data_IF_545472895996
#
_entry.id   IF_545472895996
#
_cell.length_a   1.000
_cell.length_b   1.000
_cell.length_c   1.000
_cell.angle_alpha   90.00
_cell.angle_beta   90.00
_cell.angle_gamma   90.00
#
_symmetry.space_group_name_H-M   'P 1'
#
loop_
_entity.id
_entity.type
_entity.pdbx_description
1 polymer ?
#
# COMPACT_ATOMS: atom_id res chain seq x y z
N UNK A 1 -0.57 -16.71 7.90
CA UNK A 1 -1.53 -15.88 7.08
C UNK A 1 -0.86 -14.97 6.27
N UNK A 2 -0.32 -14.53 5.12
CA UNK A 2 0.33 -12.94 4.23
C UNK A 2 -0.73 -12.19 3.66
N UNK A 3 -0.87 -10.97 4.64
CA UNK A 3 -0.86 -9.67 3.46
C UNK A 3 0.16 -9.89 3.25
N UNK A 4 0.17 -8.77 1.75
CA UNK A 4 1.18 -7.82 0.93
C UNK A 4 2.02 -7.45 1.83
N UNK A 5 3.22 -7.61 2.28
CA UNK A 5 4.22 -7.19 2.82
C UNK A 5 5.28 -5.98 2.04
N UNK A 6 4.90 -5.04 2.41
CA UNK A 6 5.76 -3.44 1.79
C UNK A 6 6.52 -2.82 2.92
N UNK A 7 7.77 -2.92 2.79
CA UNK A 7 9.12 -1.97 3.85
C UNK A 7 9.70 -1.01 3.28
N UNK A 8 9.41 -0.02 3.84
CA UNK A 8 10.72 1.11 3.40
C UNK A 8 11.19 1.26 4.37
N UNK A 9 12.51 1.80 4.20
CA UNK A 9 13.53 1.64 5.26
C UNK A 9 14.61 3.52 5.11
N UNK A 10 15.11 3.81 6.57
CA UNK A 10 15.58 4.79 6.13
C UNK A 10 16.52 4.20 7.23
N UNK A 11 17.77 3.84 6.95
CA UNK A 11 19.10 3.04 7.90
C UNK A 11 19.83 4.74 8.50
N UNK A 12 19.97 5.69 7.98
CA UNK A 12 20.36 7.02 8.65
C UNK A 12 19.32 7.43 9.50
N UNK A 13 18.25 7.54 9.58
CA UNK A 13 16.85 7.70 10.53
C UNK A 13 16.78 6.27 11.49
N UNK A 14 17.41 5.21 11.75
CA UNK A 14 16.67 3.99 12.23
C UNK A 14 15.70 3.27 12.28
N UNK A 15 15.09 3.86 10.98
CA UNK A 15 13.65 3.83 10.75
C UNK A 15 13.11 2.86 9.19
N UNK A 16 12.04 1.38 9.55
CA UNK A 16 11.21 1.59 8.83
C UNK A 16 9.65 1.38 8.81
N UNK A 17 9.19 1.86 7.81
CA UNK A 17 7.91 1.95 7.55
C UNK A 17 7.35 0.78 7.13
N UNK A 18 6.28 0.32 7.79
CA UNK A 18 4.96 -0.84 6.81
C UNK A 18 4.01 0.00 6.02
N UNK A 19 4.55 0.01 5.01
CA UNK A 19 3.52 0.56 3.58
C UNK A 19 2.27 -0.32 3.91
N UNK A 20 0.97 0.38 4.31
CA UNK A 20 -0.36 -0.01 4.04
C UNK A 20 -1.02 0.64 3.17
N UNK A 21 -1.14 -0.16 1.64
CA UNK A 21 -2.17 0.35 0.14
C UNK A 21 -3.19 1.55 1.18
N UNK A 22 -3.33 2.87 0.47
CA UNK A 22 -4.64 3.47 0.95
C UNK A 22 -4.76 4.27 2.55
N UNK A 23 -3.42 4.10 3.34
CA UNK A 23 -3.24 4.54 4.16
C UNK A 23 -2.08 5.67 4.35
N UNK A 24 -1.82 6.40 3.55
CA UNK A 24 -1.28 7.55 3.27
C UNK A 24 0.21 7.20 2.39
N UNK A 25 0.16 5.53 1.48
CA UNK A 25 1.21 5.12 1.65
C UNK A 25 2.08 5.37 0.75
N UNK A 26 1.06 5.99 -0.58
CA UNK A 26 2.19 7.20 -1.45
C UNK A 26 3.07 7.78 -0.85
N UNK A 27 2.69 8.94 0.38
CA UNK A 27 3.49 9.80 0.75
C UNK A 27 4.39 9.13 1.92
N UNK A 28 3.98 8.16 2.15
CA UNK A 28 4.62 7.72 3.41
C UNK A 28 5.67 6.80 2.87
N UNK A 29 6.03 6.50 1.75
CA UNK A 29 6.64 6.00 0.28
C UNK A 29 7.97 6.83 0.02
N UNK A 30 7.24 8.56 -0.26
CA UNK A 30 7.92 9.46 -0.77
C UNK A 30 8.94 10.21 0.29
N UNK A 31 8.00 10.03 1.71
CA UNK A 31 8.95 10.21 2.73
C UNK A 31 10.05 9.67 3.23
N UNK A 32 9.74 8.21 3.14
CA UNK A 32 10.77 7.24 3.61
C UNK A 32 11.81 7.57 2.26
N UNK A 33 11.70 7.29 1.16
CA UNK A 33 12.89 7.89 -0.03
C UNK A 33 13.71 9.12 0.46
N UNK A 34 12.89 10.21 1.08
CA UNK A 34 13.62 11.07 1.68
C UNK A 34 14.57 11.47 2.20
N UNK A 35 13.81 10.56 3.63
CA UNK A 35 14.65 9.89 4.94
C UNK A 35 15.99 9.06 4.58
N UNK A 36 15.70 7.99 3.47
CA UNK A 36 16.78 7.12 2.74
C UNK A 36 18.30 8.33 2.13
N UNK A 37 17.57 8.91 1.42
CA UNK A 37 18.84 10.16 0.74
C UNK A 37 17.99 11.64 0.36
N UNK A 38 18.73 12.41 1.68
CA UNK A 38 18.37 13.12 1.76
C UNK A 38 18.64 14.25 0.19
N UNK A 39 19.58 13.86 0.13
CA UNK A 39 20.67 14.84 -0.71
C UNK A 39 20.33 14.12 -2.45
N UNK A 40 20.45 13.21 -2.89
CA UNK A 40 19.62 12.70 -3.96
C UNK A 40 18.55 13.33 -4.06
N UNK A 41 17.13 13.01 -3.27
CA UNK A 41 15.98 13.80 -3.32
C UNK A 41 16.20 15.13 -3.46
N UNK A 42 16.32 15.80 -2.27
CA UNK A 42 16.51 17.01 -3.21
C UNK A 42 17.57 18.16 -4.77
N UNK A 43 18.27 16.79 -4.84
CA UNK A 43 18.98 17.44 -6.19
C UNK A 43 18.07 16.60 -7.18
N UNK A 44 17.23 15.71 -7.15
CA UNK A 44 16.45 15.45 -8.19
C UNK A 44 15.29 16.23 -8.57
N UNK A 45 14.76 17.57 -7.59
CA UNK A 45 13.44 18.51 -7.78
C UNK A 45 12.35 17.97 -7.62
N UNK A 46 12.31 17.04 -7.00
CA UNK A 46 11.29 16.30 -6.70
C UNK A 46 10.37 16.71 -5.28
N UNK A 47 8.97 16.68 -5.42
CA UNK A 47 8.16 16.89 -4.18
C UNK A 47 7.47 15.47 -3.83
N UNK A 48 7.30 15.79 -2.72
CA UNK A 48 6.53 14.14 -1.71
C UNK A 48 5.62 14.14 -2.34
N UNK A 49 4.76 15.13 -3.61
CA UNK A 49 3.41 14.84 -4.34
C UNK A 49 3.79 14.42 -5.48
N UNK A 50 5.28 14.92 -6.00
CA UNK A 50 5.40 14.50 -7.30
C UNK A 50 6.19 13.05 -7.62
N UNK A 51 7.12 12.77 -6.45
CA UNK A 51 7.70 10.64 -6.44
C UNK A 51 6.47 9.80 -6.35
N UNK A 52 5.60 10.20 -7.41
CA UNK A 52 4.05 9.67 -7.49
C UNK A 52 4.02 8.82 -8.63
N UNK A 53 4.75 9.47 -10.01
CA UNK A 53 4.77 9.14 -11.62
C UNK A 53 5.86 9.17 -11.92
N UNK A 54 6.19 7.57 -12.34
CA UNK A 54 7.07 7.25 -13.47
C UNK A 54 8.34 6.32 -12.74
N UNK A 55 9.11 6.87 -12.28
CA UNK A 55 9.69 6.44 -11.75
C UNK A 55 10.22 6.42 -10.17
N UNK A 56 9.81 5.77 -9.31
CA UNK A 56 10.00 6.00 -7.64
C UNK A 56 11.83 6.26 -7.51
N UNK A 57 12.33 7.01 -6.83
CA UNK A 57 13.91 7.62 -6.70
C UNK A 57 14.73 6.59 -5.97
N UNK A 58 13.94 5.81 -5.24
CA UNK A 58 14.40 4.74 -4.19
C UNK A 58 13.90 3.34 -4.90
N UNK A 59 13.47 3.29 -5.89
CA UNK A 59 12.84 1.74 -6.21
C UNK A 59 13.84 1.38 -5.84
N UNK A 60 13.65 -0.43 -5.60
CA UNK A 60 14.56 -1.25 -5.68
C UNK A 60 15.69 -0.81 -4.33
N UNK A 61 16.18 0.58 -3.55
CA UNK A 61 17.22 0.82 -3.24
C UNK A 61 16.90 0.64 -1.91
N UNK A 62 15.50 1.51 -0.89
CA UNK A 62 14.88 1.29 0.67
C UNK A 62 13.17 0.73 0.62
N UNK A 63 12.99 -0.42 -0.54
CA UNK A 63 11.68 -1.07 -0.85
C UNK A 63 11.78 -2.33 -0.31
N UNK A 64 11.42 -3.53 0.40
CA UNK A 64 11.69 -4.66 0.98
C UNK A 64 10.00 -5.05 0.79
N UNK A 65 10.06 -6.41 0.63
CA UNK A 65 8.64 -7.26 1.02
C UNK A 65 8.90 -8.22 2.22
N UNK A 66 10.36 -8.08 2.60
CA UNK A 66 10.28 -9.16 3.16
C UNK A 66 11.13 -8.39 4.76
N UNK A 67 10.39 -8.92 5.92
CA UNK A 67 11.05 -8.44 6.83
C UNK A 67 12.20 -8.60 7.09
N UNK A 68 12.07 -10.25 7.10
CA UNK A 68 13.58 -10.56 7.40
C UNK A 68 15.16 -10.15 6.91
N UNK A 69 15.04 -9.80 5.91
CA UNK A 69 15.88 -8.92 4.86
C UNK A 69 16.27 -7.34 5.93
N UNK A 70 15.35 -7.23 6.52
CA UNK A 70 15.82 -5.70 7.39
C UNK A 70 16.01 -6.04 8.73
N UNK A 71 15.50 -7.17 9.24
CA UNK A 71 15.91 -7.62 10.61
C UNK A 71 17.38 -7.87 10.69
N UNK A 72 17.99 -7.85 10.36
CA UNK A 72 19.46 -7.89 10.49
C UNK A 72 20.62 -6.62 10.53
N UNK A 73 19.49 -5.88 10.44
CA UNK A 73 19.83 -4.36 10.94
C UNK A 73 19.50 -4.11 12.12
N UNK A 74 20.26 -4.14 13.30
CA UNK A 74 19.84 -3.89 14.98
C UNK A 74 19.42 -2.99 14.97
N UNK A 75 18.42 -2.71 15.97
CA UNK A 75 18.36 -1.40 16.34
C UNK A 75 17.33 -0.57 15.87
N UNK A 76 16.88 -1.03 14.53
CA UNK A 76 15.60 -0.25 13.89
C UNK A 76 14.18 0.15 14.55
N UNK A 77 13.71 1.08 14.39
CA UNK A 77 12.32 1.59 14.84
C UNK A 77 11.14 1.15 13.99
N UNK A 78 10.35 -0.27 14.36
CA UNK A 78 9.67 0.02 13.29
C UNK A 78 8.38 0.84 13.18
N UNK A 79 7.28 1.29 12.45
CA UNK A 79 6.17 1.67 12.51
C UNK A 79 5.35 1.89 11.36
N UNK A 80 3.80 1.65 11.51
CA UNK A 80 2.87 1.84 10.39
C UNK A 80 2.06 3.17 11.18
N UNK A 81 1.29 3.69 9.28
CA UNK A 81 0.50 4.92 9.59
C UNK A 81 -0.84 3.97 9.47
N UNK A 82 -1.83 3.81 10.49
CA UNK A 82 -2.91 3.01 10.21
C UNK A 82 -4.18 4.34 9.72
N UNK A 83 -4.98 3.98 8.94
CA UNK A 83 -6.46 4.79 8.90
C UNK A 83 -7.80 4.06 9.55
N UNK A 84 -8.86 4.79 9.84
CA UNK A 84 -10.48 4.25 9.70
C UNK A 84 -10.19 3.59 8.87
N UNK A 85 -11.08 2.27 8.85
CA UNK A 85 -11.34 1.36 7.76
C UNK A 85 -12.13 1.70 6.73
N UNK A 86 -13.29 2.47 7.07
CA UNK A 86 -14.36 3.33 6.17
C UNK A 86 -13.64 4.06 5.74
N UNK A 87 -13.47 4.98 5.93
CA UNK A 87 -12.42 6.06 5.00
C UNK A 87 -11.42 5.51 3.96
N UNK A 88 -11.00 4.87 4.42
CA UNK A 88 -9.62 3.87 3.79
C UNK A 88 -10.71 3.25 3.04
N UNK A 89 -11.77 2.47 2.78
CA UNK A 89 -12.46 1.91 2.16
C UNK A 89 -12.75 2.69 0.96
N UNK A 90 -13.28 4.08 1.92
CA UNK A 90 -13.76 5.34 0.44
C UNK A 90 -12.72 5.65 -0.45
N UNK A 91 -11.46 5.91 0.32
CA UNK A 91 -10.66 6.00 -0.79
C UNK A 91 -10.55 5.17 -1.80
N UNK A 92 -10.27 3.84 -1.25
CA UNK A 92 -9.81 2.84 -2.34
C UNK A 92 -10.70 2.96 -3.50
N UNK A 93 -12.48 3.45 -3.09
CA UNK A 93 -13.34 2.36 -4.48
C UNK A 93 -13.68 3.85 -5.11
N UNK A 94 -13.53 5.25 -4.61
CA UNK A 94 -13.23 6.61 -5.05
C UNK A 94 -11.91 6.28 -6.37
N UNK A 95 -10.75 5.87 -5.71
CA UNK A 95 -9.77 6.34 -6.55
C UNK A 95 -9.43 5.13 -7.80
N UNK A 96 -9.74 3.69 -7.15
CA UNK A 96 -9.70 2.61 -8.16
C UNK A 96 -10.88 2.65 -8.79
N UNK A 97 -12.02 2.46 -8.88
CA UNK A 97 -12.92 1.94 -9.77
C UNK A 97 -13.87 3.20 -9.54
N UNK A 98 -13.71 4.83 -9.60
CA UNK A 98 -14.48 5.51 -9.91
C UNK A 98 -13.82 6.99 -10.47
N UNK A 99 -12.77 6.65 -10.14
CA UNK A 99 -11.18 7.86 -10.67
C UNK A 99 -10.76 7.04 -12.25
N UNK A 100 -10.14 6.14 -11.31
CA UNK A 100 -8.95 5.27 -12.63
C UNK A 100 -9.96 4.71 -13.32
N UNK A 101 -10.76 4.02 -12.74
CA UNK A 101 -11.85 2.75 -13.24
C UNK A 101 -10.87 1.54 -13.84
N UNK A 102 -10.08 1.06 -13.03
CA UNK A 102 -9.14 0.03 -13.33
C UNK A 102 -9.65 -1.05 -13.64
N UNK A 103 -11.30 -1.53 -13.80
CA UNK A 103 -12.01 -2.32 -13.98
C UNK A 103 -11.88 -2.36 -16.02
N UNK A 104 -11.52 -0.67 -16.34
CA UNK A 104 -11.99 -1.04 -17.97
C UNK A 104 -10.55 -1.83 -18.49
N UNK A 105 -9.56 -2.09 -17.96
CA UNK A 105 -8.37 -2.47 -18.29
C UNK A 105 -8.01 -3.95 -17.58
N UNK A 106 -8.55 -4.04 -16.40
CA UNK A 106 -9.31 -5.42 -16.17
C UNK A 106 -10.40 -5.79 -15.13
N UNK A 107 -10.89 -6.29 -16.28
CA UNK A 107 -12.48 -7.08 -16.03
C UNK A 107 -12.57 -7.79 -13.96
N UNK A 108 -11.49 -8.28 -13.85
CA UNK A 108 -11.54 -8.78 -12.48
C UNK A 108 -11.59 -7.44 -11.25
N UNK A 109 -10.82 -6.40 -11.57
CA UNK A 109 -11.10 -5.57 -10.49
C UNK A 109 -11.93 -5.04 -9.90
N UNK A 110 -12.33 -4.14 -8.88
CA UNK A 110 -13.59 -3.91 -8.46
C UNK A 110 -14.23 -4.57 -8.68
N UNK A 111 -14.00 -6.19 -7.55
CA UNK A 111 -15.01 -6.90 -7.73
C UNK A 111 -15.89 -7.42 -9.27
N UNK A 112 -15.67 -7.21 -10.36
CA UNK A 112 -16.52 -7.06 -11.50
C UNK A 112 -17.29 -6.55 -11.03
N UNK A 113 -17.55 -5.10 -10.58
CA UNK A 113 -18.93 -4.73 -9.99
C UNK A 113 -18.81 -3.13 -10.52
N UNK A 114 -17.56 -2.45 -11.34
CA UNK A 114 -17.38 -1.59 -11.92
C UNK A 114 -17.75 -0.22 -10.63
N UNK A 115 -18.84 0.19 -11.11
CA UNK A 115 -19.08 1.13 -10.24
C UNK A 115 -20.09 1.09 -9.04
N UNK A 116 -20.53 -0.37 -9.28
CA UNK A 116 -21.89 -0.28 -8.43
C UNK A 116 -21.10 -0.67 -6.97
N UNK A 117 -21.27 0.00 -5.94
CA UNK A 117 -20.96 -0.08 -4.69
C UNK A 117 -21.65 -1.41 -3.93
N UNK A 118 -23.23 -0.92 -3.88
CA UNK A 118 -23.71 -2.34 -3.11
C UNK A 118 -23.31 -3.60 -3.71
N UNK A 119 -22.92 -4.03 -5.09
CA UNK A 119 -21.88 -5.21 -5.40
C UNK A 119 -20.93 -5.81 -4.64
N UNK A 120 -19.90 -4.53 -4.87
CA UNK A 120 -18.87 -4.58 -4.33
C UNK A 120 -18.72 -4.80 -2.75
N UNK A 121 -19.46 -4.20 -1.85
CA UNK A 121 -19.67 -4.21 -0.92
C UNK A 121 -19.59 -6.04 -0.36
N UNK A 122 -20.88 -6.06 -1.29
CA UNK A 122 -21.08 -7.47 -0.55
C UNK A 122 -20.65 -8.79 -1.29
N UNK A 123 -19.49 -8.21 -2.62
CA UNK A 123 -18.91 -9.60 -3.08
C UNK A 123 -17.48 -9.22 -1.75
N UNK A 124 -16.97 -8.25 -1.32
CA UNK A 124 -16.06 -7.90 -0.75
C UNK A 124 -16.33 -8.60 0.64
N UNK A 125 -17.36 -8.23 1.25
CA UNK A 125 -17.89 -8.99 2.39
C UNK A 125 -17.28 -10.63 2.14
N UNK A 126 -18.17 -11.30 1.44
CA UNK A 126 -18.24 -12.65 1.34
C UNK A 126 -16.26 -13.19 0.78
N UNK A 127 -15.90 -12.17 0.52
CA UNK A 127 -14.16 -12.61 0.33
C UNK A 127 -13.35 -12.81 1.06
N UNK A 128 -13.78 -11.55 2.11
CA UNK A 128 -13.62 -11.36 3.63
C UNK A 128 -13.20 -12.31 4.54
N UNK A 129 -14.75 -13.59 4.55
CA UNK A 129 -15.11 -13.87 5.78
C UNK A 129 -14.63 -15.59 4.64
N UNK A 130 -14.76 -15.60 3.50
CA UNK A 130 -13.69 -16.47 3.01
C UNK A 130 -12.14 -16.76 3.35
N UNK A 131 -11.62 -15.70 3.49
CA UNK A 131 -10.90 -15.45 3.60
C UNK A 131 -9.79 -15.74 4.97
N UNK A 132 -11.04 -15.43 6.20
CA UNK A 132 -10.75 -15.40 7.50
C UNK A 132 -10.91 -16.65 7.70
N UNK A 133 -12.25 -17.95 7.14
CA UNK A 133 -11.95 -18.87 7.78
C UNK A 133 -10.60 -19.96 7.04
N UNK A 134 -10.75 -19.79 5.84
CA UNK A 134 -9.47 -19.91 4.96
C UNK A 134 -8.81 -19.25 3.97
N UNK A 135 -7.25 -18.88 4.81
CA UNK A 135 -6.27 -17.80 4.25
C UNK A 135 -6.01 -18.48 3.10
N UNK A 136 -6.09 -17.80 1.97
CA UNK A 136 -5.61 -18.35 0.46
C UNK A 136 -4.12 -17.99 0.30
N UNK A 137 -3.52 -18.26 -0.79
CA UNK A 137 -2.22 -17.68 -0.84
C UNK A 137 -2.15 -16.66 -2.09
N UNK A 138 -1.44 -15.37 -2.41
CA UNK A 138 -2.15 -14.50 -3.39
C UNK A 138 -3.42 -13.04 -3.14
N UNK A 139 -3.09 -12.92 -1.97
CA UNK A 139 -3.50 -11.52 -2.06
C UNK A 139 -3.80 -11.09 -3.28
N UNK A 140 -4.66 -10.63 -4.37
CA UNK A 140 -4.85 -9.59 -5.21
C UNK A 140 -4.91 -8.28 -5.13
N UNK A 141 -5.44 -7.64 -6.47
CA UNK A 141 -5.01 -6.05 -6.73
C UNK A 141 -6.40 -5.48 -5.50
N UNK A 142 -7.36 -6.41 -5.64
CA UNK A 142 -8.94 -5.53 -4.60
C UNK A 142 -8.18 -5.90 -2.95
N UNK A 143 -7.90 -7.08 -2.94
CA UNK A 143 -7.66 -7.51 -1.28
C UNK A 143 -6.46 -6.16 -0.88
N UNK A 144 -5.83 -6.35 -1.14
CA UNK A 144 -4.38 -5.22 -1.07
C UNK A 144 -5.47 -3.85 -0.82
N UNK A 145 -5.61 -3.26 -1.49
CA UNK A 145 -6.66 -2.09 -1.80
C UNK A 145 -7.67 -2.12 -0.54
N UNK A 146 -8.66 -3.13 -0.34
CA UNK A 146 -10.37 -3.08 0.50
C UNK A 146 -9.97 -4.09 1.65
N UNK A 147 -8.97 -5.03 1.55
CA UNK A 147 -9.45 -5.56 3.40
C UNK A 147 -9.25 -4.93 4.30
N UNK A 148 -9.59 -4.99 5.04
CA UNK A 148 -9.03 -4.06 6.37
C UNK A 148 -7.58 -4.82 7.24
N UNK A 149 -6.83 -4.23 6.99
CA UNK A 149 -5.25 -4.28 7.74
C UNK A 149 -5.27 -3.86 8.86
N UNK A 150 -5.84 -2.98 9.48
CA UNK A 150 -5.55 -2.05 10.64
C UNK A 150 -7.38 -1.50 10.90
N UNK A 151 -7.43 -2.15 12.26
CA UNK A 151 -8.43 -1.14 13.07
C UNK A 151 -7.96 0.11 14.28
#
# INVERSE_FOLDING_TARGET
MKYKQLYRTSKPNNLVACVIEKTFSTFLTAIMCFLHDQKSFRESNRTLESDIYGERLCKDKNEFTELKKIEKWQKMSIFAVVRNPVDRFVSGFTDKCLREKVWRKYKSRCASCRTNLTCFVDKMYDRMMKFAKNPYKGIDFDDSHFFPQSW
#
